data_IF_751924195336
#
_entry.id   IF_751924195336
#
_cell.length_a   1.000
_cell.length_b   1.000
_cell.length_c   1.000
_cell.angle_alpha   90.00
_cell.angle_beta   90.00
_cell.angle_gamma   90.00
#
_symmetry.space_group_name_H-M   'P 1'
#
loop_
_entity.id
_entity.type
_entity.pdbx_description
1 polymer ?
#
# COMPACT_ATOMS: atom_id res chain seq x y z
N UNK A 1 17.51 16.16 21.35
CA UNK A 1 16.80 14.68 20.70
C UNK A 1 15.07 15.93 20.17
N UNK A 2 14.77 14.95 19.71
CA UNK A 2 13.13 15.49 18.84
C UNK A 2 12.55 14.91 20.11
N UNK A 3 11.22 15.79 20.73
CA UNK A 3 10.56 15.63 21.65
C UNK A 3 9.66 14.60 20.42
N UNK A 4 8.41 14.12 21.78
CA UNK A 4 7.56 13.10 21.31
C UNK A 4 6.24 13.90 20.32
N UNK A 5 6.05 15.39 20.57
CA UNK A 5 5.53 16.63 19.85
C UNK A 5 5.74 16.14 18.28
N UNK A 6 6.98 16.21 17.97
CA UNK A 6 7.85 16.78 17.04
C UNK A 6 8.01 15.50 16.25
N UNK A 7 8.30 14.23 17.10
CA UNK A 7 7.65 12.87 16.20
C UNK A 7 6.30 12.88 15.59
N UNK A 8 5.67 13.06 15.92
CA UNK A 8 4.18 13.17 15.96
C UNK A 8 4.17 13.95 14.68
N UNK A 9 4.31 14.96 14.86
CA UNK A 9 4.66 16.33 13.04
C UNK A 9 4.62 15.28 12.38
N UNK A 10 6.23 14.78 12.50
CA UNK A 10 6.90 14.19 11.30
C UNK A 10 6.32 13.12 10.53
N UNK A 11 5.41 11.99 12.19
CA UNK A 11 4.85 10.89 11.26
C UNK A 11 3.44 11.43 10.56
N UNK A 12 3.26 12.72 11.25
CA UNK A 12 1.65 13.52 10.57
C UNK A 12 1.90 13.52 8.58
N UNK A 13 2.76 14.61 8.57
CA UNK A 13 3.32 14.71 7.13
C UNK A 13 3.87 13.80 6.71
N UNK A 14 4.44 12.55 7.48
CA UNK A 14 4.69 11.38 6.52
C UNK A 14 3.34 10.79 5.92
N UNK A 15 2.56 10.69 6.76
CA UNK A 15 1.11 10.05 6.09
C UNK A 15 0.45 10.86 5.09
N UNK A 16 0.37 12.08 5.39
CA UNK A 16 0.06 12.72 4.48
C UNK A 16 0.74 12.52 3.44
N UNK A 17 2.23 12.90 3.19
CA UNK A 17 2.72 12.17 1.78
C UNK A 17 2.29 11.05 1.24
N UNK A 18 2.04 9.91 2.31
CA UNK A 18 1.72 8.69 1.96
C UNK A 18 0.28 8.83 1.04
N UNK A 19 -0.40 9.54 1.76
CA UNK A 19 -1.54 9.59 0.95
C UNK A 19 -1.86 10.22 0.07
N UNK A 20 -1.03 11.20 -0.66
CA UNK A 20 -0.87 11.87 -1.91
C UNK A 20 -0.51 11.10 -3.00
N UNK A 21 0.91 10.55 -2.31
CA UNK A 21 1.37 8.89 -3.45
C UNK A 21 0.04 7.89 -3.74
N UNK A 22 -1.11 7.67 -3.08
CA UNK A 22 -1.43 6.23 -2.98
C UNK A 22 -3.00 7.27 -4.16
N UNK A 23 -3.34 8.10 -4.02
CA UNK A 23 -4.33 9.17 -4.51
C UNK A 23 -3.24 9.12 -6.25
N UNK A 24 -2.22 9.47 -6.34
CA UNK A 24 -1.48 9.14 -7.18
C UNK A 24 -1.39 8.27 -8.26
N UNK A 25 -1.78 6.96 -7.27
CA UNK A 25 -1.06 5.44 -7.87
C UNK A 25 0.10 5.37 -7.96
N UNK A 26 1.23 6.04 -7.13
CA UNK A 26 2.46 5.81 -7.02
C UNK A 26 2.83 4.84 -5.79
N UNK A 27 2.70 3.74 -6.02
CA UNK A 27 2.99 2.69 -5.01
C UNK A 27 4.59 2.73 -4.37
N UNK A 28 5.15 2.58 -5.30
CA UNK A 28 7.08 2.42 -5.15
C UNK A 28 7.34 3.86 -3.69
N UNK A 29 6.38 4.83 -3.86
CA UNK A 29 6.28 6.00 -2.92
C UNK A 29 5.40 5.52 -1.84
N UNK A 30 4.96 4.86 -1.71
CA UNK A 30 4.07 4.62 -0.57
C UNK A 30 5.03 3.87 0.20
N UNK A 31 5.54 2.44 -0.57
CA UNK A 31 6.23 1.51 0.19
C UNK A 31 7.31 2.19 0.72
N UNK A 32 8.44 3.05 0.33
CA UNK A 32 9.19 3.83 0.88
C UNK A 32 8.81 4.97 1.75
N UNK A 33 7.78 5.22 1.62
CA UNK A 33 7.20 6.09 3.17
C UNK A 33 7.05 5.11 4.49
N UNK A 34 6.06 3.95 3.77
CA UNK A 34 6.04 3.14 4.55
C UNK A 34 6.99 2.80 6.04
N UNK A 35 8.07 2.40 5.41
CA UNK A 35 9.53 2.09 5.60
C UNK A 35 9.88 3.15 6.58
N UNK A 36 9.74 4.18 6.10
CA UNK A 36 10.21 5.86 7.20
C UNK A 36 8.97 5.79 8.45
N UNK A 37 7.78 5.59 8.34
CA UNK A 37 6.55 5.89 9.39
C UNK A 37 7.24 4.92 10.36
N UNK A 38 7.29 2.77 9.76
CA UNK A 38 7.59 2.36 10.89
C UNK A 38 8.91 2.93 11.92
N UNK A 39 10.16 3.27 11.44
CA UNK A 39 10.78 4.20 12.12
C UNK A 39 10.69 4.92 13.25
N UNK A 40 9.80 6.13 12.21
CA UNK A 40 8.71 6.83 13.18
C UNK A 40 8.04 6.21 14.56
N UNK A 41 6.92 5.65 14.22
CA UNK A 41 5.81 4.81 14.96
C UNK A 41 6.83 4.31 16.47
N UNK A 42 8.22 3.34 15.65
CA UNK A 42 8.66 2.74 16.97
C UNK A 42 9.57 3.88 17.78
N UNK A 43 9.68 4.91 17.37
CA UNK A 43 10.91 5.94 18.26
C UNK A 43 9.26 6.70 18.86
N UNK A 44 8.25 7.07 18.72
CA UNK A 44 7.25 7.44 19.62
C UNK A 44 6.98 6.92 20.48
N UNK A 45 6.59 5.22 20.17
CA UNK A 45 6.61 4.20 21.24
C UNK A 45 7.81 4.31 22.09
N UNK A 46 9.01 4.20 21.97
CA UNK A 46 10.16 4.56 22.88
C UNK A 46 10.23 5.63 23.56
N UNK A 47 9.57 6.89 23.34
CA UNK A 47 9.68 8.14 23.85
C UNK A 47 8.22 8.58 24.74
N UNK A 48 7.38 7.84 24.01
CA UNK A 48 5.71 8.23 25.10
C UNK A 48 6.04 7.66 26.30
N UNK A 49 6.78 6.82 26.63
CA UNK A 49 6.73 6.05 27.36
C UNK A 49 6.90 6.79 28.80
N UNK A 50 7.24 7.72 28.59
CA UNK A 50 8.63 9.28 29.43
C UNK A 50 7.14 10.70 29.42
N UNK A 51 6.72 11.04 28.64
CA UNK A 51 6.43 11.85 27.74
C UNK A 51 4.67 11.98 27.94
N UNK A 52 4.14 13.15 28.51
CA UNK A 52 2.55 13.42 28.43
C UNK A 52 2.28 13.99 27.49
N UNK A 53 1.19 12.90 26.93
CA UNK A 53 0.64 13.41 25.27
C UNK A 53 -0.60 14.63 25.91
N UNK A 54 -0.14 15.87 24.65
CA UNK A 54 -1.25 16.26 24.77
C UNK A 54 -2.75 16.36 24.54
N UNK A 55 -3.81 16.83 24.68
CA UNK A 55 -5.11 16.64 23.58
C UNK A 55 -4.72 16.80 22.49
N UNK A 56 -4.05 17.74 21.95
CA UNK A 56 -3.74 18.27 20.34
C UNK A 56 -2.98 17.32 19.33
N UNK A 57 -1.86 16.26 20.54
CA UNK A 57 -1.43 14.81 19.95
C UNK A 57 -2.08 14.15 19.64
N UNK A 58 -3.34 13.56 20.75
CA UNK A 58 -4.61 12.56 19.96
C UNK A 58 -5.16 12.64 19.08
N UNK A 59 -5.64 14.28 18.96
CA UNK A 59 -6.02 14.59 17.96
C UNK A 59 -5.37 14.31 16.27
N UNK A 60 -4.35 14.83 16.37
CA UNK A 60 -3.11 14.61 15.18
C UNK A 60 -3.22 12.75 15.05
N UNK A 61 -2.98 12.31 16.29
CA UNK A 61 -2.69 10.68 16.08
C UNK A 61 -3.83 9.80 15.28
N UNK A 62 -5.21 10.37 15.83
CA UNK A 62 -6.65 10.32 15.49
C UNK A 62 -6.36 10.51 13.83
N UNK A 63 -6.25 11.98 13.57
CA UNK A 63 -6.35 12.06 12.16
C UNK A 63 -5.50 11.35 11.20
N UNK A 64 -4.20 11.29 11.60
CA UNK A 64 -2.97 10.01 10.89
C UNK A 64 -4.06 8.80 11.16
N UNK A 65 -4.69 8.42 12.00
CA UNK A 65 -5.30 7.08 11.56
C UNK A 65 -6.80 7.22 10.68
N UNK A 66 -7.21 8.37 10.44
CA UNK A 66 -7.95 8.17 9.30
C UNK A 66 -7.34 8.04 7.90
N UNK A 67 -6.26 8.92 7.71
CA UNK A 67 -5.68 8.96 6.49
C UNK A 67 -4.83 7.30 6.31
N UNK A 68 -4.77 6.65 7.21
CA UNK A 68 -4.39 5.23 7.03
C UNK A 68 -5.50 4.27 6.39
N UNK A 69 -6.52 4.51 7.34
CA UNK A 69 -7.59 3.50 6.72
C UNK A 69 -7.62 3.74 5.09
N UNK A 70 -8.39 5.62 4.61
CA UNK A 70 -7.92 6.13 3.34
C UNK A 70 -7.12 5.26 2.60
N UNK A 71 -5.61 5.32 2.75
CA UNK A 71 -4.40 4.25 2.54
C UNK A 71 -4.97 3.19 2.24
N UNK A 72 -5.52 2.00 3.26
CA UNK A 72 -5.76 0.59 3.50
C UNK A 72 -6.88 0.51 2.00
N UNK A 73 -8.44 1.16 1.75
CA UNK A 73 -8.89 0.82 1.03
C UNK A 73 -8.66 1.30 -0.38
N UNK A 74 -7.74 2.46 -0.56
CA UNK A 74 -6.96 2.57 -2.08
C UNK A 74 -6.19 1.38 -2.46
N UNK A 75 -5.18 0.67 -1.11
CA UNK A 75 -4.78 -0.48 -1.43
C UNK A 75 -5.14 -1.71 -1.82
N UNK A 76 -6.41 -2.12 -1.59
CA UNK A 76 -7.39 -3.04 -1.15
C UNK A 76 -8.09 -3.38 -2.62
N UNK A 77 -8.29 -1.80 -3.10
CA UNK A 77 -9.21 -1.84 -4.44
C UNK A 77 -8.62 -2.18 -6.01
N UNK A 78 -6.92 -1.18 -5.59
CA UNK A 78 -5.90 -1.67 -6.11
C UNK A 78 -5.63 -3.67 -6.59
N UNK A 79 -5.56 -3.92 -5.39
CA UNK A 79 -5.54 -5.61 -5.21
C UNK A 79 -6.71 -6.08 -6.45
N UNK A 80 -7.90 -5.70 -5.92
CA UNK A 80 -8.40 -6.62 -6.58
C UNK A 80 -8.85 -5.82 -8.54
N UNK A 81 -8.63 -5.23 -8.43
CA UNK A 81 -8.10 -4.59 -10.07
C UNK A 81 -7.19 -5.36 -10.45
N UNK A 82 -5.71 -5.49 -9.78
CA UNK A 82 -4.88 -6.36 -10.58
C UNK A 82 -5.19 -7.68 -10.09
N UNK A 83 -5.92 -8.15 -9.45
CA UNK A 83 -6.30 -9.82 -9.15
C UNK A 83 -7.01 -10.05 -10.33
N UNK A 84 -8.18 -9.27 -11.09
CA UNK A 84 -8.95 -9.65 -12.12
C UNK A 84 -8.01 -9.29 -13.54
N UNK A 85 -7.21 -8.29 -13.01
CA UNK A 85 -6.00 -8.17 -14.70
C UNK A 85 -5.47 -10.00 -14.67
N UNK A 86 -4.93 -10.13 -13.55
CA UNK A 86 -4.09 -11.46 -14.17
C UNK A 86 -5.00 -12.64 -14.47
N UNK A 87 -6.24 -12.83 -13.67
CA UNK A 87 -7.07 -13.70 -13.91
C UNK A 87 -7.41 -13.55 -15.91
N UNK A 88 -7.43 -12.46 -16.61
CA UNK A 88 -7.69 -12.22 -17.74
C UNK A 88 -6.64 -12.77 -18.47
N UNK A 89 -5.65 -12.14 -18.20
CA UNK A 89 -4.33 -12.67 -18.84
C UNK A 89 -4.03 -14.05 -18.76
N UNK A 90 -4.38 -14.64 -17.68
CA UNK A 90 -4.26 -16.21 -17.43
C UNK A 90 -5.91 -16.93 -18.72
N UNK A 91 -6.62 -16.07 -18.69
CA UNK A 91 -7.81 -16.83 -19.80
C UNK A 91 -7.49 -16.74 -21.10
N UNK A 92 -6.79 -15.58 -21.08
CA UNK A 92 -5.68 -15.38 -22.34
C UNK A 92 -5.02 -16.14 -22.83
N UNK A 93 -3.73 -16.12 -22.01
CA UNK A 93 -3.19 -17.13 -22.46
C UNK A 93 -3.15 -19.10 -22.32
N UNK A 94 -3.83 -19.51 -21.79
CA UNK A 94 -4.78 -20.89 -21.66
C UNK A 94 -5.71 -20.54 -23.16
N UNK A 95 -6.23 -19.83 -23.81
CA UNK A 95 -7.13 -19.69 -25.07
C UNK A 95 -6.21 -19.89 -25.77
N UNK A 96 -4.45 -19.21 -26.08
CA UNK A 96 -4.02 -19.53 -26.91
C UNK A 96 -2.95 -20.09 -26.96
N UNK A 97 -2.78 -21.08 -26.91
CA UNK A 97 -2.68 -22.46 -26.61
C UNK A 97 -2.93 -22.85 -27.70
N UNK A 98 -2.65 -22.80 -29.04
CA UNK A 98 -2.85 -23.40 -30.41
C UNK A 98 -2.21 -24.89 -29.73
N UNK A 99 -3.34 -25.72 -29.74
CA UNK A 99 -3.08 -27.48 -29.61
C UNK A 99 -1.77 -27.49 -30.99
N UNK A 100 0.07 -27.82 -29.72
CA UNK A 100 0.86 -28.18 -30.65
C UNK A 100 0.81 -29.71 -30.49
N UNK A 101 -0.41 -30.05 -30.03
CA UNK A 101 -0.71 -31.58 -30.84
C UNK A 101 -1.55 -31.97 -31.87
N UNK A 102 -2.32 -31.45 -32.11
CA UNK A 102 -3.12 -31.39 -33.29
C UNK A 102 -2.24 -30.90 -34.51
N UNK A 103 -0.75 -29.92 -34.66
CA UNK A 103 -0.23 -30.05 -35.95
C UNK A 103 0.87 -30.77 -35.66
N UNK A 104 0.91 -31.31 -34.76
CA UNK A 104 2.20 -32.41 -34.88
C UNK A 104 1.24 -34.25 -34.92
N UNK A 105 0.01 -34.40 -34.97
CA UNK A 105 -0.68 -35.18 -35.36
C UNK A 105 -1.32 -35.45 -36.65
N UNK A 106 -0.96 -34.35 -37.58
CA UNK A 106 -1.67 -33.98 -38.52
C UNK A 106 -3.30 -34.63 -39.16
N UNK A 107 -3.63 -34.27 -37.98
CA UNK A 107 -4.83 -34.41 -37.94
C UNK A 107 -5.60 -33.25 -39.03
N UNK A 108 -5.42 -33.99 -40.58
CA UNK A 108 -6.43 -32.97 -41.52
C UNK A 108 -7.07 -34.29 -41.81
N UNK A 109 -8.60 -34.57 -41.44
CA UNK A 109 -9.43 -35.35 -41.89
C UNK A 109 -10.94 -34.70 -41.91
N UNK A 110 -10.79 -34.39 -43.53
CA UNK A 110 -12.08 -34.17 -44.31
C UNK A 110 -13.17 -33.14 -43.75
#
# INVERSE_FOLDING_TARGET
MPDVTDLITDLTAATEQMQQAASGEDWAMVEKIQKRRSALITRIIEDAGAATLTEEDAGRLSAVRAQEAFIASRAAARQQTLGKMLMETQAVTTMERPDRMRKAYGILDR
#
